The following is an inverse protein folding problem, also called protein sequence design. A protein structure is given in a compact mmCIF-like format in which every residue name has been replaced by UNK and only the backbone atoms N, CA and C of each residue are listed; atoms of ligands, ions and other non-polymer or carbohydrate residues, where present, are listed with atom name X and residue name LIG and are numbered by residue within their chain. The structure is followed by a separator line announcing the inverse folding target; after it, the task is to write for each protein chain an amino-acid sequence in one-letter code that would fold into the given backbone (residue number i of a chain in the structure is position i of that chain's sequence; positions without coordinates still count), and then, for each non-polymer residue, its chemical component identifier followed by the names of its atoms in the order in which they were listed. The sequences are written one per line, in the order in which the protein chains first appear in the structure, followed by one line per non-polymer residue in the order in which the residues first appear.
data_IF_032917051860
#
_entry.id   IF_032917051860
#
_cell.length_a   1.000
_cell.length_b   1.000
_cell.length_c   1.000
_cell.angle_alpha   90.00
_cell.angle_beta   90.00
_cell.angle_gamma   90.00
#
_symmetry.space_group_name_H-M   'P 1'
#
loop_
_entity.id
_entity.type
_entity.pdbx_description
1 polymer ?
#
# COMPACT_ATOMS: atom_id res chain seq x y z
N UNK A 1 -11.05 -2.29 -2.82
CA UNK A 1 -12.19 -1.06 -2.76
C UNK A 1 -13.54 -1.07 -3.17
N UNK A 2 -13.89 -1.80 -2.46
CA UNK A 2 -15.23 -1.62 -2.28
C UNK A 2 -16.38 -0.74 -0.86
N UNK A 3 -17.36 -0.30 -1.20
CA UNK A 3 -17.87 0.59 -0.19
C UNK A 3 -18.14 -0.77 0.77
N UNK A 4 -17.59 0.47 2.10
CA UNK A 4 -17.37 2.25 2.60
C UNK A 4 -15.97 2.25 2.09
N UNK A 5 -14.95 1.42 1.94
CA UNK A 5 -13.54 1.49 2.28
C UNK A 5 -12.84 2.47 0.62
N UNK A 6 -13.90 3.17 -0.20
CA UNK A 6 -13.03 3.55 -1.27
C UNK A 6 -13.02 5.07 -0.04
N UNK A 7 -12.22 6.34 -1.12
CA UNK A 7 -12.09 7.31 -0.76
C UNK A 7 -12.90 7.87 -0.50
N UNK A 8 -13.92 8.21 -0.97
CA UNK A 8 -15.33 9.10 -1.62
C UNK A 8 -15.98 8.89 -0.29
N UNK A 9 -16.27 7.18 0.32
CA UNK A 9 -16.78 6.67 1.20
C UNK A 9 -16.20 7.42 2.54
N UNK A 10 -14.73 7.28 2.54
CA UNK A 10 -13.77 8.07 3.94
C UNK A 10 -13.71 8.80 4.11
N UNK A 11 -14.53 10.18 3.51
CA UNK A 11 -14.29 11.67 3.72
C UNK A 11 -13.96 12.50 2.99
N UNK A 12 -13.24 11.72 1.58
CA UNK A 12 -12.78 12.69 0.58
C UNK A 12 -14.02 13.20 -0.13
N UNK A 13 -13.97 14.68 -0.45
CA UNK A 13 -14.94 15.10 -1.27
C UNK A 13 -14.19 15.15 -2.99
N UNK A 14 -13.34 14.75 -3.05
CA UNK A 14 -12.78 14.28 -4.50
C UNK A 14 -11.57 13.32 -4.14
N UNK A 15 -11.95 12.30 -5.58
CA UNK A 15 -11.06 10.89 -5.31
C UNK A 15 -10.86 10.67 -6.91
N UNK A 16 -9.46 10.56 -7.03
CA UNK A 16 -9.61 9.91 -8.85
C UNK A 16 -8.55 8.64 -8.49
N UNK A 17 -8.36 7.65 -8.84
CA UNK A 17 -7.71 6.26 -8.14
C UNK A 17 -7.65 5.28 -9.40
N UNK A 18 -6.75 4.11 -9.22
CA UNK A 18 -6.80 3.02 -9.95
C UNK A 18 -7.42 2.09 -8.36
N UNK A 19 -8.09 0.49 -8.33
CA UNK A 19 -8.05 0.05 -7.97
C UNK A 19 -7.28 -1.14 -7.53
N UNK A 20 -6.90 -1.57 -6.35
CA UNK A 20 -6.05 -2.82 -5.84
C UNK A 20 -4.50 -1.49 -5.52
N UNK A 21 -3.57 -2.35 -5.38
CA UNK A 21 -2.67 -1.91 -4.11
C UNK A 21 -1.40 -1.46 -5.54
N UNK A 22 -1.80 -1.33 -6.65
CA UNK A 22 -0.62 -1.61 -8.26
C UNK A 22 -1.01 -1.74 -9.05
N UNK A 23 -0.36 -1.34 -9.97
CA UNK A 23 -0.91 -1.48 -11.20
C UNK A 23 -0.64 -2.44 -11.79
N UNK A 24 -1.17 -3.81 -13.00
CA UNK A 24 -0.64 -4.90 -12.89
C UNK A 24 -1.19 -5.98 -11.78
N UNK A 25 -2.36 -5.50 -11.43
CA UNK A 25 -2.64 -6.24 -10.09
C UNK A 25 -4.10 -6.96 -10.61
N UNK A 26 -4.63 -7.63 -10.13
CA UNK A 26 -6.10 -8.63 -10.30
C UNK A 26 -7.04 -7.82 -10.46
N UNK A 27 -7.06 -6.41 -9.68
CA UNK A 27 -8.23 -5.54 -9.50
C UNK A 27 -7.91 -4.56 -10.62
N UNK A 28 -6.70 -4.70 -11.40
CA UNK A 28 -7.21 -3.56 -13.25
C UNK A 28 -8.38 -3.81 -13.83
N UNK A 29 -8.53 -2.71 -14.24
CA UNK A 29 -9.98 -2.76 -15.00
C UNK A 29 -9.28 -3.58 -16.24
N UNK A 30 -10.68 -4.64 -16.47
CA UNK A 30 -10.47 -5.60 -17.89
C UNK A 30 -10.11 -5.00 -19.15
N UNK A 31 -8.95 -5.36 -19.69
CA UNK A 31 -8.72 -4.75 -21.08
C UNK A 31 -7.99 -3.72 -20.80
N UNK A 32 -7.41 -3.12 -19.52
CA UNK A 32 -6.88 -1.99 -19.31
C UNK A 32 -5.51 -2.36 -18.26
N UNK A 33 -5.21 -3.64 -18.22
CA UNK A 33 -4.29 -3.98 -17.07
C UNK A 33 -2.89 -3.36 -17.65
N UNK A 34 -2.24 -3.58 -16.24
CA UNK A 34 -0.85 -3.03 -16.70
C UNK A 34 0.01 -1.74 -17.21
N UNK A 35 -0.90 -1.07 -17.71
CA UNK A 35 -0.40 0.33 -17.94
C UNK A 35 -0.29 1.40 -17.61
N UNK A 36 0.59 2.21 -17.14
CA UNK A 36 0.47 3.61 -16.49
C UNK A 36 0.18 4.72 -17.59
N UNK A 37 0.40 4.62 -18.89
CA UNK A 37 -0.01 5.47 -20.23
C UNK A 37 -1.12 4.85 -20.30
N UNK A 38 -2.09 6.16 -20.51
CA UNK A 38 -3.72 5.94 -20.86
C UNK A 38 -4.08 4.70 -20.31
N UNK A 39 -4.29 5.66 -19.04
CA UNK A 39 -4.96 4.57 -17.60
C UNK A 39 -6.74 4.73 -17.75
N UNK A 40 -7.29 3.28 -17.50
CA UNK A 40 -8.44 3.55 -17.23
C UNK A 40 -8.86 3.68 -15.34
N UNK A 41 -9.12 4.99 -14.65
CA UNK A 41 -8.90 5.22 -13.61
C UNK A 41 -10.57 5.55 -13.18
N UNK A 42 -10.96 5.35 -11.73
CA UNK A 42 -12.33 5.84 -11.19
C UNK A 42 -12.28 7.17 -10.56
N UNK A 43 -13.03 7.89 -11.14
CA UNK A 43 -13.08 9.12 -10.61
C UNK A 43 -14.55 9.71 -9.80
N UNK A 44 -14.49 9.97 -8.71
CA UNK A 44 -15.70 9.45 -7.70
C UNK A 44 -16.45 8.40 -7.98
N UNK A 45 -15.88 7.03 -7.87
CA UNK A 45 -16.11 6.05 -7.98
C UNK A 45 -17.01 5.85 -9.41
N UNK A 46 -16.63 6.51 -10.62
CA UNK A 46 -17.09 6.48 -11.91
C UNK A 46 -15.96 5.94 -12.61
N UNK A 47 -15.90 5.20 -13.66
CA UNK A 47 -14.92 4.34 -14.45
C UNK A 47 -14.71 5.74 -15.55
N UNK A 48 -13.21 6.16 -15.96
CA UNK A 48 -12.75 6.90 -16.96
C UNK A 48 -11.68 6.81 -17.19
N UNK A 49 -11.75 6.62 -18.42
CA UNK A 49 -10.79 6.83 -19.49
C UNK A 49 -9.52 8.13 -19.73
N UNK A 50 -8.46 7.82 -19.37
CA UNK A 50 -7.42 9.36 -19.13
C UNK A 50 -6.54 8.89 -20.37
N UNK A 51 -6.52 10.34 -20.64
CA UNK A 51 -4.81 10.42 -21.64
C UNK A 51 -3.65 10.72 -20.75
N UNK A 52 -2.52 10.12 -21.15
CA UNK A 52 -0.97 10.38 -20.07
C UNK A 52 -0.51 9.52 -19.63
N UNK A 53 0.34 9.77 -19.06
CA UNK A 53 1.11 8.85 -18.21
C UNK A 53 0.29 9.27 -16.32
N UNK A 54 0.03 8.27 -15.90
CA UNK A 54 -0.62 7.88 -14.73
C UNK A 54 -0.12 9.00 -13.70
N UNK A 55 1.39 9.12 -13.71
CA UNK A 55 1.81 10.25 -12.37
C UNK A 55 0.80 11.86 -12.70
N UNK A 56 1.46 12.26 -13.40
CA UNK A 56 1.28 13.42 -14.38
C UNK A 56 -0.55 13.60 -14.32
N UNK A 57 -1.19 12.72 -14.69
CA UNK A 57 -2.26 12.91 -14.30
C UNK A 57 -3.48 12.92 -12.89
N UNK A 58 -2.52 12.61 -12.31
CA UNK A 58 -3.02 12.47 -10.27
C UNK A 58 -2.45 13.69 -10.26
N UNK A 59 -0.99 14.46 -10.58
CA UNK A 59 -0.61 15.70 -9.79
C UNK A 59 -1.80 16.74 -10.75
N UNK A 60 -2.05 16.43 -11.94
CA UNK A 60 -2.67 17.63 -12.56
C UNK A 60 -4.10 17.97 -11.75
N UNK A 61 -4.74 16.52 -11.66
CA UNK A 61 -6.20 16.58 -10.73
C UNK A 61 -6.02 16.88 -9.17
N UNK A 62 -5.00 17.03 -8.75
CA UNK A 62 -4.81 17.42 -7.43
C UNK A 62 -4.54 19.26 -7.18
N UNK A 63 -3.62 19.94 -8.31
CA UNK A 63 -3.57 20.74 -8.74
C UNK A 63 -5.59 21.61 -9.27
N UNK A 64 -5.87 21.20 -10.20
CA UNK A 64 -6.68 21.31 -9.87
C UNK A 64 -8.23 21.47 -9.14
N UNK A 65 -7.72 20.60 -8.01
CA UNK A 65 -8.79 20.49 -6.95
C UNK A 65 -8.30 21.45 -5.82
N UNK A 66 -7.18 21.77 -5.85
CA UNK A 66 -6.43 23.00 -5.45
C UNK A 66 -7.11 24.26 -5.61
N UNK A 67 -6.92 24.72 -7.12
CA UNK A 67 -7.10 26.24 -7.84
C UNK A 67 -8.84 25.95 -7.38
N UNK A 68 -10.06 25.10 -7.30
CA UNK A 68 -11.06 25.11 -7.07
C UNK A 68 -11.27 24.96 -5.08
N UNK A 69 -10.29 24.99 -4.53
CA UNK A 69 -10.26 25.72 -3.09
C UNK A 69 -9.71 26.68 -2.68
N UNK A 70 -8.93 26.91 -4.07
CA UNK A 70 -8.79 28.49 -3.61
C UNK A 70 -9.66 29.52 -3.70
N UNK A 71 -10.29 29.47 -5.23
CA UNK A 71 -11.81 30.13 -5.46
C UNK A 71 -12.85 29.72 -4.84
N UNK A 72 -13.16 29.00 -4.13
CA UNK A 72 -14.07 28.95 -2.33
C UNK A 72 -13.38 29.49 -1.66
N UNK A 73 -12.15 29.73 -1.64
CA UNK A 73 -11.40 30.10 -0.20
C UNK A 73 -11.93 29.49 1.03
N UNK A 74 -11.21 27.75 0.64
CA UNK A 74 -11.33 26.67 1.89
C UNK A 74 -9.86 26.03 1.48
N UNK A 75 -9.20 26.11 3.39
CA UNK A 75 -8.71 25.11 3.04
C UNK A 75 -8.36 23.85 2.50
N UNK A 76 -7.59 23.25 2.06
CA UNK A 76 -7.53 22.38 1.52
C UNK A 76 -6.71 20.28 1.83
N UNK A 77 -6.74 19.23 1.46
CA UNK A 77 -5.97 18.55 2.05
C UNK A 77 -5.84 17.62 0.96
N UNK A 78 -4.73 17.18 0.19
CA UNK A 78 -4.68 16.91 -0.74
C UNK A 78 -3.43 15.24 -0.36
N UNK A 79 -4.39 14.20 -0.43
CA UNK A 79 -3.00 12.64 -0.11
C UNK A 79 -3.18 12.13 -1.86
N UNK A 80 -1.37 12.39 -2.06
CA UNK A 80 -1.31 11.54 -3.35
C UNK A 80 -0.22 10.50 -3.57
N UNK A 81 -0.85 9.82 -3.01
CA UNK A 81 0.07 8.12 -2.86
C UNK A 81 -0.14 7.87 -4.74
N UNK A 82 1.27 8.23 -5.33
CA UNK A 82 1.06 7.87 -6.20
C UNK A 82 1.79 6.25 -6.55
N UNK A 83 1.79 5.55 -7.51
CA UNK A 83 2.09 4.29 -7.87
C UNK A 83 3.19 4.07 -8.51
N UNK A 84 3.83 5.08 -8.55
CA UNK A 84 5.24 5.34 -9.06
C UNK A 84 6.10 5.15 -8.07
N UNK A 85 7.53 4.57 -8.25
CA UNK A 85 8.08 3.88 -9.02
C UNK A 85 8.03 2.66 -9.08
N UNK A 86 6.93 2.04 -8.52
CA UNK A 86 6.21 0.44 -8.53
C UNK A 86 6.35 -0.19 -10.01
N UNK A 87 6.69 -1.36 -10.11
CA UNK A 87 6.37 -2.13 -11.43
C UNK A 87 5.05 -1.90 -12.09
N UNK A 88 4.44 -2.67 -13.33
CA UNK A 88 5.60 -2.93 -14.28
C UNK A 88 5.94 -1.81 -14.79
N UNK A 89 7.27 -2.35 -15.42
CA UNK A 89 8.36 -1.09 -15.90
C UNK A 89 8.54 -1.00 -17.38
N UNK A 90 7.36 -1.63 -18.45
CA UNK A 90 7.35 -2.07 -19.71
C UNK A 90 6.56 -0.45 -20.11
N UNK A 91 5.92 0.08 -19.29
CA UNK A 91 5.70 1.41 -19.47
C UNK A 91 6.00 2.38 -18.39
N UNK A 92 6.50 3.37 -19.36
CA UNK A 92 7.79 4.53 -18.12
C UNK A 92 7.52 5.69 -19.40
N UNK A 93 7.80 6.47 -18.36
CA UNK A 93 8.31 8.08 -19.78
C UNK A 93 9.46 8.21 -19.56
N UNK A 94 9.04 8.42 -21.73
CA UNK A 94 9.89 7.46 -22.89
C UNK A 94 10.98 8.53 -22.96
N UNK A 95 10.65 10.08 -22.55
CA UNK A 95 12.01 10.89 -22.60
C UNK A 95 12.64 10.81 -21.50
N UNK A 96 11.96 10.79 -20.41
CA UNK A 96 13.17 10.21 -19.13
C UNK A 96 13.69 8.86 -19.11
N UNK A 97 13.39 7.95 -19.92
CA UNK A 97 13.85 6.79 -19.90
C UNK A 97 14.60 6.87 -20.93
N UNK A 98 14.66 7.51 -22.31
CA UNK A 98 15.58 7.37 -23.32
C UNK A 98 17.37 8.42 -22.74
N UNK A 99 17.13 9.58 -22.09
CA UNK A 99 18.10 10.12 -21.30
C UNK A 99 18.64 9.27 -20.63
N UNK A 100 17.86 8.79 -19.34
CA UNK A 100 18.66 7.66 -18.32
C UNK A 100 19.39 6.18 -19.39
N UNK A 101 18.82 5.48 -20.07
CA UNK A 101 19.31 4.91 -21.07
C UNK A 101 20.85 5.25 -21.64
N UNK A 102 20.41 6.53 -22.25
CA UNK A 102 22.25 6.73 -22.72
C UNK A 102 23.44 7.19 -21.28
N UNK A 103 22.97 6.91 -20.82
CA UNK A 103 24.14 7.07 -19.44
C UNK A 103 23.88 6.13 -18.86
N UNK A 104 25.94 5.91 -18.50
CA UNK A 104 26.34 4.89 -17.89
C UNK A 104 25.64 4.71 -16.38
N UNK A 105 25.18 3.70 -16.77
CA UNK A 105 24.53 3.52 -14.73
C UNK A 105 24.87 1.93 -14.24
N UNK A 106 26.03 1.92 -14.43
CA UNK A 106 26.75 0.51 -13.93
C UNK A 106 26.91 0.65 -12.53
N UNK A 107 27.30 -0.37 -11.53
CA UNK A 107 27.66 0.07 -10.35
C UNK A 107 28.73 0.56 -9.79
N UNK A 108 29.61 1.01 -10.29
CA UNK A 108 31.05 1.72 -10.26
C UNK A 108 30.31 3.04 -10.05
N UNK A 109 29.41 3.59 -10.97
CA UNK A 109 29.14 5.30 -11.09
C UNK A 109 28.32 5.48 -9.74
N UNK A 110 28.44 4.27 -8.41
CA UNK A 110 28.15 4.81 -7.43
C UNK A 110 28.29 4.20 -6.30
N UNK A 111 28.37 5.25 -5.53
CA UNK A 111 29.52 5.39 -3.75
C UNK A 111 28.92 3.65 -3.12
N UNK A 112 29.99 3.21 -2.83
CA UNK A 112 29.82 1.68 -2.42
C UNK A 112 30.67 1.74 -1.32
N UNK A 113 31.48 2.74 -0.11
CA UNK A 113 32.40 2.83 0.96
C UNK A 113 31.33 3.05 1.66
N UNK A 114 30.39 2.73 2.17
CA UNK A 114 29.39 2.54 3.39
C UNK A 114 28.53 1.27 3.42
N UNK A 115 28.48 0.31 4.57
CA UNK A 115 27.20 -0.92 4.79
C UNK A 115 27.65 -1.33 3.13
N UNK A 116 26.37 -2.25 3.03
CA UNK A 116 26.20 -3.25 2.19
C UNK A 116 26.59 -3.23 0.76
N UNK A 117 27.80 -4.13 0.15
CA UNK A 117 27.89 -4.00 -1.21
C UNK A 117 26.42 -4.36 -1.96
N UNK A 118 26.98 -3.65 -3.13
CA UNK A 118 25.71 -3.98 -4.29
C UNK A 118 25.88 -5.23 -5.01
N UNK A 119 24.72 -6.03 -5.15
CA UNK A 119 24.98 -7.04 -6.24
C UNK A 119 26.27 -6.98 -7.70
N UNK A 120 26.98 -8.01 -7.61
CA UNK A 120 27.55 -7.87 -8.90
C UNK A 120 26.72 -7.86 -10.60
N UNK A 121 25.88 -8.46 -10.77
CA UNK A 121 24.96 -7.64 -12.15
C UNK A 121 23.89 -7.23 -11.64
N UNK A 122 23.91 -6.20 -12.60
CA UNK A 122 23.02 -5.26 -12.41
C UNK A 122 22.01 -5.34 -13.65
N UNK A 123 21.23 -5.10 -13.69
CA UNK A 123 19.82 -4.69 -15.19
C UNK A 123 19.72 -3.24 -15.01
N UNK A 124 20.68 -2.63 -16.25
CA UNK A 124 20.78 -1.42 -16.58
C UNK A 124 19.60 -0.86 -17.51
N UNK A 125 18.84 -1.46 -17.51
CA UNK A 125 17.36 -1.18 -18.48
C UNK A 125 16.29 -1.33 -17.41
N UNK A 126 16.31 -2.01 -16.45
CA UNK A 126 15.79 -1.82 -15.24
C UNK A 126 15.74 -0.67 -14.43
N UNK A 127 16.71 -0.17 -14.65
CA UNK A 127 17.58 0.93 -13.64
C UNK A 127 16.90 2.28 -14.03
N UNK A 128 17.46 2.43 -15.33
CA UNK A 128 17.03 3.58 -16.48
C UNK A 128 15.39 3.85 -16.46
N UNK A 129 14.93 2.81 -16.46
CA UNK A 129 13.17 2.65 -16.12
C UNK A 129 12.87 3.33 -14.64
N UNK A 130 13.57 2.79 -13.80
CA UNK A 130 12.90 3.00 -12.32
C UNK A 130 13.52 4.66 -12.43
N UNK A 131 14.43 4.87 -12.73
CA UNK A 131 14.91 6.47 -12.81
C UNK A 131 14.14 7.71 -13.33
N UNK A 132 13.94 6.90 -14.89
CA UNK A 132 12.38 7.53 -15.65
C UNK A 132 11.03 7.46 -14.71
N UNK A 133 11.24 7.06 -14.31
CA UNK A 133 9.64 7.18 -12.93
C UNK A 133 9.70 8.31 -12.13
N UNK A 134 11.59 7.77 -11.50
CA UNK A 134 11.30 8.96 -10.28
C UNK A 134 11.78 10.39 -10.50
N UNK A 135 12.47 10.40 -11.54
CA UNK A 135 12.52 11.53 -12.55
C UNK A 135 11.21 12.47 -12.55
N UNK A 136 10.14 11.64 -13.63
CA UNK A 136 8.83 11.90 -13.59
C UNK A 136 8.39 12.41 -12.28
N UNK A 137 8.58 11.96 -11.04
CA UNK A 137 8.04 12.30 -9.71
C UNK A 137 8.68 13.80 -9.35
N UNK A 138 9.62 13.78 -9.76
CA UNK A 138 10.28 14.94 -9.16
C UNK A 138 9.87 16.08 -9.68
N UNK A 139 9.69 15.73 -11.58
CA UNK A 139 9.35 16.93 -12.08
C UNK A 139 8.21 17.48 -11.74
N UNK A 140 6.71 17.03 -11.35
CA UNK A 140 5.68 17.06 -10.82
C UNK A 140 5.55 17.57 -9.93
N UNK A 141 6.56 17.04 -8.28
CA UNK A 141 6.58 17.60 -7.42
C UNK A 141 7.02 19.63 -7.61
N UNK A 142 8.22 19.80 -8.62
CA UNK A 142 8.29 21.06 -9.10
C UNK A 142 7.36 21.80 -9.53
N UNK A 143 6.08 20.75 -10.20
CA UNK A 143 5.11 21.55 -11.09
C UNK A 143 4.06 21.56 -9.84
N UNK A 144 4.14 21.09 -8.67
CA UNK A 144 3.00 20.99 -7.74
C UNK A 144 3.60 22.34 -6.92
N UNK A 145 4.96 22.97 -6.68
CA UNK A 145 5.69 23.72 -6.10
C UNK A 145 5.15 25.02 -6.52
N UNK A 146 5.44 25.29 -8.18
CA UNK A 146 5.59 25.95 -9.12
C UNK A 146 3.98 26.97 -8.85
N UNK A 147 3.23 25.52 -9.45
CA UNK A 147 1.74 25.80 -9.22
C UNK A 147 1.44 26.76 -7.70
N UNK A 148 1.50 26.23 -6.27
CA UNK A 148 1.05 26.61 -5.35
C UNK A 148 1.79 27.84 -5.42
N UNK A 149 3.27 28.53 -5.82
CA UNK A 149 3.44 29.87 -5.83
C UNK A 149 3.04 30.78 -6.70
N UNK A 150 2.87 30.31 -7.85
CA UNK A 150 1.32 31.19 -8.99
C UNK A 150 0.44 31.53 -8.34
N UNK A 151 -0.46 30.31 -7.26
CA UNK A 151 -1.40 30.76 -6.62
C UNK A 151 -1.47 31.54 -5.48
N UNK A 152 -0.30 31.85 -4.96
CA UNK A 152 0.13 32.13 -3.87
C UNK A 152 -0.36 31.42 -2.84
N UNK A 153 -0.18 30.36 -2.59
CA UNK A 153 -0.81 29.18 -1.54
C UNK A 153 0.89 28.80 -1.09
N UNK A 154 1.84 28.59 -1.47
CA UNK A 154 3.31 28.34 -1.19
C UNK A 154 3.09 27.83 0.16
N UNK A 155 3.60 29.42 0.95
CA UNK A 155 3.69 29.93 1.71
C UNK A 155 2.84 29.48 3.08
N UNK A 156 1.72 29.39 2.90
CA UNK A 156 0.52 28.66 4.05
C UNK A 156 0.20 26.92 3.80
N UNK A 157 1.22 26.53 3.06
CA UNK A 157 0.73 25.20 2.27
C UNK A 157 2.14 24.48 2.92
N UNK A 158 1.86 23.47 3.88
CA UNK A 158 2.63 22.09 4.09
C UNK A 158 2.57 20.93 3.42
N UNK A 159 3.71 20.93 3.21
CA UNK A 159 3.75 19.50 2.23
C UNK A 159 4.92 18.77 2.51
N UNK A 160 4.02 17.78 2.68
CA UNK A 160 5.15 16.20 3.25
C UNK A 160 5.37 15.26 2.39
N UNK A 161 6.54 15.00 1.63
CA UNK A 161 6.82 13.86 0.83
C UNK A 161 7.70 12.72 1.82
N UNK A 162 6.57 11.22 1.55
CA UNK A 162 7.03 10.10 2.06
C UNK A 162 7.20 9.21 1.35
N UNK A 163 7.56 8.23 1.71
CA UNK A 163 7.49 6.80 0.72
C UNK A 163 7.02 6.06 1.84
N UNK A 164 6.08 4.67 1.10
CA UNK A 164 5.74 3.72 2.29
C UNK A 164 6.16 2.44 2.38
N UNK A 165 6.97 1.89 1.77
CA UNK A 165 8.25 1.17 2.35
C UNK A 165 9.55 1.81 1.69
N UNK A 166 10.74 0.19 2.42
CA UNK A 166 11.56 0.18 1.73
C UNK A 166 11.49 0.18 0.42
N UNK A 167 12.29 0.21 -0.82
CA UNK A 167 12.55 -0.28 -2.17
C UNK A 167 12.59 -1.16 -2.63
N UNK A 168 12.28 -2.07 -3.78
CA UNK A 168 12.35 -3.03 -4.21
C UNK A 168 13.46 -3.87 -4.94
N UNK A 169 14.72 -3.41 -4.78
CA UNK A 169 16.21 -3.72 -4.66
C UNK A 169 17.31 -3.00 -3.85
N UNK A 170 17.99 -3.44 -3.68
CA UNK A 170 19.32 -3.19 -2.89
C UNK A 170 20.26 -1.94 -3.24
N UNK A 171 19.69 -1.55 -4.79
CA UNK A 171 20.69 -0.38 -5.29
C UNK A 171 20.32 0.69 -4.89
N UNK A 172 18.70 1.12 -4.30
CA UNK A 172 18.25 2.10 -3.89
C UNK A 172 18.05 1.99 -2.15
N UNK A 173 18.87 1.39 -1.40
CA UNK A 173 19.15 1.05 0.12
C UNK A 173 20.17 2.07 0.69
N UNK A 174 20.64 2.74 -0.10
CA UNK A 174 21.65 3.48 0.35
C UNK A 174 22.95 2.70 1.34
N UNK A 175 23.20 1.29 0.64
CA UNK A 175 24.00 0.69 2.02
C UNK A 175 23.20 -0.28 3.47
N UNK A 176 22.38 0.34 3.98
CA UNK A 176 21.76 -0.48 4.54
C UNK A 176 20.83 -1.92 4.11
N UNK A 177 20.63 -2.79 5.51
CA UNK A 177 20.72 -4.13 5.39
C UNK A 177 18.90 -4.25 4.81
N UNK A 178 18.84 -5.32 4.12
CA UNK A 178 17.27 -5.60 3.46
C UNK A 178 17.03 -4.80 2.19
N UNK A 179 15.42 -4.93 2.05
CA UNK A 179 14.75 -4.07 1.16
C UNK A 179 13.23 -4.10 1.10
N UNK A 180 12.51 -3.57 0.27
CA UNK A 180 11.10 -3.85 0.42
C UNK A 180 10.76 -5.03 1.24
N UNK A 181 9.35 -5.28 2.13
CA UNK A 181 9.41 -6.61 2.76
C UNK A 181 10.27 -7.22 3.75
N UNK A 182 11.67 -6.46 4.05
CA UNK A 182 12.12 -7.10 5.11
C UNK A 182 11.90 -6.06 6.48
N UNK A 183 12.46 -6.52 7.53
CA UNK A 183 12.15 -5.68 8.92
C UNK A 183 13.84 -4.85 9.27
N UNK A 184 14.62 -5.06 8.13
CA UNK A 184 15.58 -4.23 8.10
C UNK A 184 15.66 -2.89 7.69
N UNK A 185 16.82 -2.39 8.07
CA UNK A 185 16.37 -0.23 7.89
C UNK A 185 16.04 -0.38 6.21
N UNK A 186 17.08 -1.34 5.13
CA UNK A 186 16.72 -0.70 4.03
C UNK A 186 15.42 -1.06 3.66
N UNK A 187 14.35 -1.74 4.64
CA UNK A 187 13.21 -2.25 4.33
C UNK A 187 12.02 -1.28 5.05
N UNK A 188 12.42 -1.05 6.35
CA UNK A 188 11.31 0.31 6.65
C UNK A 188 12.04 1.58 7.05
N UNK A 189 13.34 1.77 6.73
CA UNK A 189 13.51 3.12 6.61
C UNK A 189 13.20 4.17 5.66
N UNK A 190 12.60 5.25 5.42
CA UNK A 190 12.03 5.84 4.28
C UNK A 190 12.20 7.16 4.36
N UNK A 191 12.43 8.02 3.33
CA UNK A 191 12.64 9.60 3.18
C UNK A 191 11.56 10.11 4.10
N UNK A 192 11.37 11.33 4.54
CA UNK A 192 10.58 12.17 5.15
C UNK A 192 11.17 13.03 5.39
N UNK A 193 10.09 14.14 4.06
CA UNK A 193 10.36 15.34 4.19
C UNK A 193 9.62 16.39 4.06
N UNK A 194 9.21 17.43 4.63
CA UNK A 194 8.34 18.55 4.64
C UNK A 194 8.88 20.10 4.48
N UNK A 195 7.93 20.85 3.68
CA UNK A 195 8.32 21.96 3.56
C UNK A 195 7.35 23.03 3.72
N UNK A 196 7.18 24.36 4.26
CA UNK A 196 6.09 24.65 5.20
C UNK A 196 6.87 26.55 5.46
N UNK A 197 7.24 27.41 4.21
CA UNK A 197 7.90 28.08 4.43
C UNK A 197 7.71 29.41 5.67
N UNK A 198 6.47 29.70 6.20
CA UNK A 198 5.85 30.30 6.85
C UNK A 198 6.28 29.98 8.33
N UNK A 199 6.53 28.83 8.58
CA UNK A 199 6.42 27.88 9.77
C UNK A 199 7.85 27.44 10.04
N UNK A 200 8.38 26.57 8.86
CA UNK A 200 9.68 25.65 8.84
C UNK A 200 10.78 26.64 8.70
N UNK A 201 11.47 26.47 9.30
CA UNK A 201 12.88 27.17 8.82
C UNK A 201 13.92 26.07 7.86
N UNK A 202 14.06 26.72 6.49
CA UNK A 202 15.24 25.81 5.58
C UNK A 202 16.47 25.16 6.38
N UNK A 203 16.66 24.01 6.19
CA UNK A 203 17.71 23.44 6.27
C UNK A 203 17.49 22.73 7.66
N UNK A 204 16.41 23.00 8.00
CA UNK A 204 15.95 22.13 9.52
C UNK A 204 15.95 20.98 9.40
N UNK A 205 16.78 19.51 10.54
CA UNK A 205 16.57 18.28 10.32
C UNK A 205 16.58 17.69 11.95
N UNK A 206 16.25 16.16 11.86
CA UNK A 206 15.98 15.36 12.95
C UNK A 206 16.49 14.59 13.16
N UNK A 207 17.55 13.71 13.67
CA UNK A 207 17.47 11.84 13.51
C UNK A 207 16.58 11.57 14.65
N UNK A 208 15.60 12.25 15.00
CA UNK A 208 14.85 11.39 16.01
C UNK A 208 13.68 10.64 15.17
N UNK A 209 13.87 8.90 16.06
CA UNK A 209 12.52 7.80 15.48
C UNK A 209 11.60 8.46 15.82
N UNK A 210 10.98 8.63 14.51
CA UNK A 210 9.34 8.77 13.96
C UNK A 210 9.16 7.93 13.19
N UNK A 211 7.48 7.06 12.91
CA UNK A 211 7.07 5.98 12.38
C UNK A 211 6.09 6.90 11.80
N UNK A 212 4.98 6.13 10.72
CA UNK A 212 4.59 6.43 9.77
C UNK A 212 2.66 6.62 10.52
N UNK A 213 2.98 6.46 12.09
CA UNK A 213 1.86 6.24 13.11
C UNK A 213 1.26 7.50 13.01
N UNK A 214 2.54 8.36 13.09
CA UNK A 214 3.15 9.75 13.87
C UNK A 214 2.61 10.94 12.57
N UNK A 215 2.40 10.36 11.18
CA UNK A 215 1.95 11.27 10.43
C UNK A 215 0.44 12.35 10.58
N UNK A 216 -0.35 11.39 10.83
CA UNK A 216 -2.10 12.01 11.30
C UNK A 216 -2.24 12.94 11.95
N UNK A 217 -1.40 12.50 13.61
CA UNK A 217 -1.36 13.24 14.78
C UNK A 217 -0.55 14.50 14.16
N UNK A 218 0.77 14.47 13.39
CA UNK A 218 1.73 15.94 12.72
C UNK A 218 0.57 16.69 12.11
N UNK A 219 -0.25 15.96 11.46
CA UNK A 219 -1.22 16.61 10.20
C UNK A 219 -2.18 17.69 11.35
N UNK A 220 -2.53 16.85 12.09
CA UNK A 220 -3.31 17.31 13.42
C UNK A 220 -3.10 18.51 13.73
N UNK A 221 -2.21 18.53 14.71
CA UNK A 221 -1.36 19.26 14.97
C UNK A 221 -0.87 20.93 14.06
N UNK A 222 -0.50 20.50 13.10
CA UNK A 222 -0.58 21.56 11.77
C UNK A 222 -1.79 22.17 11.94
N UNK A 223 -2.82 21.51 11.85
CA UNK A 223 -4.35 22.19 11.10
C UNK A 223 -4.78 23.12 12.48
N UNK A 224 -4.05 22.74 13.93
CA UNK A 224 -4.92 23.32 15.59
C UNK A 224 -5.08 22.60 15.76
N UNK A 225 -5.75 21.62 15.72
CA UNK A 225 -6.83 20.34 16.42
C UNK A 225 -6.12 20.22 17.78
N UNK A 226 -7.37 21.10 18.73
CA UNK A 226 -6.84 21.04 20.16
C UNK A 226 -7.83 20.04 20.95
N UNK A 227 -8.32 19.98 20.60
CA UNK A 227 -9.94 18.51 21.02
C UNK A 227 -8.71 16.70 21.80
N UNK A 228 -8.42 17.04 22.63
CA UNK A 228 -7.75 16.37 23.48
C UNK A 228 -8.40 14.61 22.98
N UNK A 229 -9.51 14.61 22.92
CA UNK A 229 -10.24 13.04 22.82
C UNK A 229 -9.73 12.80 21.56
N UNK A 230 -9.76 13.30 20.50
CA UNK A 230 -9.23 13.35 19.19
C UNK A 230 -7.63 12.72 19.64
N UNK A 231 -7.55 13.03 20.04
CA UNK A 231 -5.75 12.74 20.06
C UNK A 231 -5.31 11.57 20.92
N UNK A 232 -6.65 10.97 21.70
CA UNK A 232 -6.31 9.71 22.72
C UNK A 232 -6.42 8.56 21.36
N UNK A 233 -7.06 8.98 20.66
CA UNK A 233 -7.12 7.93 19.28
C UNK A 233 -6.18 7.51 18.41
N UNK A 234 -5.45 7.50 18.81
CA UNK A 234 -3.78 7.08 17.91
C UNK A 234 -2.93 7.12 18.85
N UNK A 235 -1.90 5.86 18.33
CA UNK A 235 -0.79 5.39 18.69
C UNK A 235 0.53 6.17 18.35
N UNK A 236 -0.01 7.25 17.38
CA UNK A 236 1.37 8.17 17.03
C UNK A 236 1.32 9.22 18.12
N UNK A 237 2.26 9.96 17.71
CA UNK A 237 2.42 11.26 18.33
C UNK A 237 3.09 12.15 17.21
N UNK A 238 2.79 14.09 17.18
CA UNK A 238 3.10 15.07 16.33
C UNK A 238 4.72 14.89 16.77
N UNK A 239 5.31 15.03 15.70
CA UNK A 239 6.36 15.54 15.12
C UNK A 239 7.09 16.88 14.76
N UNK A 240 5.98 17.22 14.62
CA UNK A 240 5.97 18.97 14.10
C UNK A 240 6.83 19.91 15.18
N UNK A 241 6.86 19.72 16.30
CA UNK A 241 7.51 20.22 17.26
C UNK A 241 9.41 20.15 17.42
N UNK A 242 9.55 19.28 16.51
CA UNK A 242 11.18 19.23 15.97
C UNK A 242 11.70 19.92 15.32
N UNK A 243 10.41 20.41 14.27
CA UNK A 243 10.75 21.26 13.31
C UNK A 243 10.49 22.51 12.95
N UNK A 244 9.45 23.03 14.06
CA UNK A 244 8.80 24.30 14.03
C UNK A 244 9.66 25.08 15.31
N UNK A 245 10.65 24.81 15.97
CA UNK A 245 11.23 25.49 16.75
C UNK A 245 10.53 24.80 18.46
N UNK A 246 9.17 24.84 18.09
CA UNK A 246 8.83 24.14 19.52
C UNK A 246 9.36 23.44 20.34
N UNK A 247 10.13 23.56 21.28
CA UNK A 247 10.82 23.28 21.72
C UNK A 247 10.51 21.88 22.93
N UNK A 248 10.50 20.48 22.57
CA UNK A 248 10.12 19.45 23.30
C UNK A 248 10.99 18.81 23.62
N UNK A 249 10.83 18.17 25.12
CA UNK A 249 11.25 16.57 25.45
C UNK A 249 10.51 15.97 24.64
N UNK A 250 11.36 15.20 22.96
CA UNK A 250 11.24 13.96 22.57
C UNK A 250 11.26 12.30 23.68
N UNK A 251 10.88 12.13 24.04
CA UNK A 251 11.10 11.30 24.78
C UNK A 251 10.75 10.06 24.04
N UNK A 252 12.39 8.94 24.26
CA UNK A 252 12.66 7.80 23.71
C UNK A 252 11.06 6.67 23.78
N UNK A 253 10.56 6.06 22.44
CA UNK A 253 9.97 4.77 22.74
C UNK A 253 10.26 4.09 21.66
N UNK A 254 9.98 2.90 21.80
CA UNK A 254 10.01 1.69 20.76
C UNK A 254 8.83 1.45 20.20
N UNK A 255 8.95 2.00 18.44
CA UNK A 255 8.41 1.41 17.53
C UNK A 255 8.32 0.61 17.43
N UNK A 256 7.58 -0.67 17.06
CA UNK A 256 6.96 -1.60 16.20
C UNK A 256 6.84 -1.59 15.13
N UNK A 257 6.95 -2.84 13.82
CA UNK A 257 6.54 -2.65 13.54
C UNK A 257 6.29 -4.24 12.82
N UNK A 258 5.68 -4.93 12.21
CA UNK A 258 5.33 -6.46 12.34
C UNK A 258 4.57 -6.07 10.75
N UNK A 259 4.88 -7.32 9.99
CA UNK A 259 4.41 -7.63 8.57
C UNK A 259 4.79 -8.96 7.83
N UNK A 260 3.45 -9.74 7.97
CA UNK A 260 3.64 -10.98 7.44
C UNK A 260 1.79 -11.02 6.72
N UNK A 261 1.91 -12.01 5.82
CA UNK A 261 0.20 -12.89 5.64
C UNK A 261 -0.49 -13.91 6.58
N UNK A 262 -1.69 -14.13 5.90
CA UNK A 262 -2.67 -14.20 6.72
C UNK A 262 -3.79 -13.69 7.12
N UNK A 263 -4.36 -14.89 8.11
CA UNK A 263 -5.82 -13.38 8.91
C UNK A 263 -5.48 -12.88 9.84
N UNK A 264 -5.03 -13.91 10.72
CA UNK A 264 -4.10 -13.65 12.12
C UNK A 264 -3.15 -12.93 12.38
N UNK A 265 -2.43 -12.18 13.82
CA UNK A 265 -1.25 -11.62 13.20
C UNK A 265 -0.60 -12.77 14.59
N UNK A 266 0.53 -13.35 14.27
CA UNK A 266 1.26 -14.03 14.53
C UNK A 266 2.09 -13.43 15.48
N UNK A 267 2.43 -13.47 17.02
CA UNK A 267 3.22 -12.91 17.99
C UNK A 267 4.98 -13.61 17.65
N UNK A 268 5.60 -12.51 17.56
CA UNK A 268 7.52 -12.55 16.91
C UNK A 268 7.35 -12.95 15.90
N UNK A 269 6.45 -12.99 14.64
CA UNK A 269 6.46 -13.41 13.42
C UNK A 269 6.98 -12.13 12.45
N UNK A 270 8.42 -11.80 11.79
CA UNK A 270 8.35 -11.04 10.71
C UNK A 270 8.81 -10.11 11.83
N UNK A 271 9.11 -9.27 12.65
CA UNK A 271 8.94 -7.82 13.47
C UNK A 271 10.55 -7.11 13.44
N UNK A 272 10.03 -5.84 13.69
CA UNK A 272 11.51 -5.24 14.37
C UNK A 272 10.72 -4.04 15.62
N UNK A 273 11.58 -4.15 16.25
CA UNK A 273 10.94 -3.18 17.53
C UNK A 273 12.58 -1.98 17.95
N UNK A 274 12.36 -0.85 17.69
CA UNK A 274 13.04 0.17 17.73
C UNK A 274 12.89 1.19 18.10
N UNK A 275 13.97 1.71 19.44
CA UNK A 275 14.02 2.85 20.28
C UNK A 275 14.75 3.48 19.62
N UNK A 276 15.80 4.67 20.04
CA UNK A 276 16.63 5.52 19.41
C UNK A 276 17.96 4.93 19.47
N UNK A 277 18.24 3.84 20.65
CA UNK A 277 19.70 3.31 20.27
C UNK A 277 19.39 1.69 19.82
N UNK A 278 18.54 1.19 20.20
CA UNK A 278 18.17 -0.62 20.22
C UNK A 278 17.82 -0.61 19.13
N UNK A 279 17.85 -1.71 18.33
CA UNK A 279 16.85 -2.26 17.53
C UNK A 279 16.97 -3.94 17.52
N UNK A 280 15.69 -4.49 17.93
CA UNK A 280 15.40 -5.98 18.55
C UNK A 280 14.25 -6.78 16.90
N UNK A 281 15.29 -7.55 16.48
CA UNK A 281 14.05 -7.88 14.95
C UNK A 281 13.98 -9.48 15.01
N UNK A 282 13.37 -10.05 14.38
CA UNK A 282 13.04 -11.40 14.34
C UNK A 282 12.75 -11.43 12.66
N UNK A 283 13.73 -11.64 11.22
CA UNK A 283 13.35 -11.72 10.24
C UNK A 283 12.85 -12.74 9.94
N UNK A 284 11.49 -13.83 10.18
CA UNK A 284 11.21 -14.87 9.98
C UNK A 284 10.42 -15.27 8.31
N UNK A 285 10.95 -13.96 7.57
CA UNK A 285 9.92 -13.91 6.80
C UNK A 285 9.00 -13.71 5.83
N UNK A 286 8.77 -12.37 5.47
CA UNK A 286 7.67 -11.78 4.63
C UNK A 286 6.83 -12.90 4.00
N UNK A 287 5.26 -13.11 3.47
CA UNK A 287 4.85 -14.24 2.85
C UNK A 287 4.28 -15.03 3.49
N UNK A 288 4.79 -15.60 4.27
CA UNK A 288 4.36 -16.54 5.03
C UNK A 288 3.33 -16.46 6.13
N UNK A 289 2.14 -17.26 6.48
CA UNK A 289 1.14 -17.00 7.36
C UNK A 289 1.74 -17.35 8.75
N UNK A 290 3.23 -18.19 8.66
CA UNK A 290 3.37 -18.36 10.30
C UNK A 290 5.10 -18.45 10.31
N UNK A 291 5.81 -18.83 10.99
CA UNK A 291 7.41 -19.31 11.39
C UNK A 291 7.30 -20.90 12.22
N UNK A 292 8.50 -21.08 11.98
CA UNK A 292 8.86 -22.59 13.00
C UNK A 292 9.86 -22.14 13.32
N UNK A 293 9.67 -23.34 14.69
CA UNK A 293 10.75 -23.06 15.12
C UNK A 293 10.59 -22.19 16.71
N UNK A 294 11.78 -21.50 17.73
CA UNK A 294 11.50 -20.71 18.12
C UNK A 294 12.46 -19.35 17.61
N UNK A 295 11.82 -18.45 17.94
CA UNK A 295 11.79 -17.28 17.31
C UNK A 295 13.52 -17.25 17.82
N UNK A 296 14.46 -16.46 16.59
CA UNK A 296 15.66 -15.87 16.32
C UNK A 296 15.99 -14.41 16.09
N UNK A 297 15.87 -13.97 17.95
CA UNK A 297 16.36 -12.65 17.61
C UNK A 297 17.83 -12.14 17.54
N UNK A 298 17.44 -11.02 16.41
CA UNK A 298 18.86 -9.83 16.12
C UNK A 298 19.06 -9.10 17.31
N UNK A 299 19.77 -8.26 17.60
CA UNK A 299 20.10 -7.20 18.16
C UNK A 299 21.28 -6.35 17.57
N UNK A 300 20.97 -5.10 16.90
CA UNK A 300 21.90 -3.93 16.80
C UNK A 300 21.93 -2.53 17.23
N UNK A 301 22.89 -2.08 17.82
CA UNK A 301 23.23 -0.78 18.11
C UNK A 301 22.96 0.52 17.23
N UNK A 302 22.30 0.94 17.15
CA UNK A 302 22.13 1.50 16.04
C UNK A 302 22.57 3.03 15.68
N UNK A 303 23.41 3.12 16.90
CA UNK A 303 23.71 4.41 16.95
C UNK A 303 25.60 4.56 16.38
N UNK A 304 25.90 2.97 16.59
CA UNK A 304 27.16 2.75 15.96
C UNK A 304 27.16 1.31 14.77
N UNK A 305 26.14 1.03 14.61
CA UNK A 305 25.89 -0.23 13.65
C UNK A 305 24.87 0.16 12.83
N UNK A 306 24.43 1.49 12.34
CA UNK A 306 23.52 1.76 11.43
C UNK A 306 23.16 0.68 10.44
N UNK A 307 23.83 0.11 9.85
CA UNK A 307 23.73 -1.16 8.67
C UNK A 307 23.20 -2.58 9.35
N UNK A 308 23.33 -2.74 10.31
CA UNK A 308 23.34 -3.84 11.03
C UNK A 308 23.72 -4.99 10.62
N UNK A 309 24.92 -4.66 10.37
CA UNK A 309 26.04 -5.37 10.14
C UNK A 309 26.94 -6.77 11.46
N UNK A 310 26.32 -6.17 12.45
CA UNK A 310 26.82 -7.52 13.87
C UNK A 310 25.56 -7.76 14.85
N UNK A 311 25.31 -8.91 14.82
CA UNK A 311 24.09 -8.83 16.02
C UNK A 311 25.06 -9.02 17.17
N UNK A 312 24.48 -8.37 18.14
CA UNK A 312 24.74 -7.96 19.81
C UNK A 312 23.83 -9.10 20.63
N UNK A 313 23.19 -9.59 20.07
CA UNK A 313 22.02 -10.79 21.29
C UNK A 313 22.47 -11.18 21.89
N UNK A 314 23.38 -11.83 22.19
CA UNK A 314 24.33 -12.94 22.59
C UNK A 314 25.05 -11.67 24.14
N UNK A 315 25.53 -10.83 23.38
CA UNK A 315 26.56 -9.47 24.74
C UNK A 315 25.11 -8.81 24.95
N UNK A 316 24.77 -8.38 24.66
CA UNK A 316 23.55 -7.90 25.64
C UNK A 316 21.88 -8.29 25.98
N UNK A 317 21.84 -9.61 26.54
CA UNK A 317 20.85 -10.25 26.55
C UNK A 317 19.63 -9.70 27.77
N UNK A 318 19.81 -8.77 28.88
CA UNK A 318 19.14 -7.54 29.23
C UNK A 318 18.64 -6.69 28.10
N UNK A 319 19.02 -6.30 27.26
CA UNK A 319 18.92 -5.41 26.05
C UNK A 319 17.52 -6.34 25.32
N UNK A 320 17.93 -7.50 24.97
CA UNK A 320 17.16 -7.92 24.22
C UNK A 320 15.78 -8.96 25.39
N UNK A 321 15.85 -8.34 26.39
CA UNK A 321 14.59 -8.62 27.24
C UNK A 321 13.96 -7.85 27.25
N UNK A 322 14.21 -6.67 27.66
CA UNK A 322 13.52 -5.28 28.03
C UNK A 322 12.99 -4.51 26.50
N UNK A 323 13.50 -4.85 25.22
CA UNK A 323 13.22 -4.64 23.80
C UNK A 323 11.89 -5.69 23.52
N UNK A 324 11.92 -6.88 24.04
CA UNK A 324 11.20 -8.21 23.57
C UNK A 324 9.85 -7.79 24.90
N UNK A 325 10.54 -7.16 26.00
CA UNK A 325 9.07 -6.66 26.60
C UNK A 325 7.99 -5.60 26.06
N UNK A 326 8.50 -4.77 25.65
CA UNK A 326 8.35 -3.38 24.92
C UNK A 326 7.55 -4.24 23.91
N UNK A 327 7.93 -4.92 22.84
CA UNK A 327 7.23 -5.69 22.00
C UNK A 327 6.06 -6.62 22.40
N UNK A 328 6.09 -7.15 23.05
CA UNK A 328 4.99 -8.12 23.87
C UNK A 328 3.95 -7.24 24.70
N UNK A 329 4.54 -5.90 25.30
CA UNK A 329 3.33 -4.88 25.31
C UNK A 329 2.77 -4.49 24.45
N UNK A 330 3.20 -3.91 23.12
CA UNK A 330 2.68 -3.68 22.15
C UNK A 330 1.51 -4.52 21.28
N UNK A 331 1.83 -5.72 20.98
CA UNK A 331 1.23 -6.77 21.05
C UNK A 331 -0.17 -7.09 21.59
N UNK A 332 -0.25 -7.12 22.79
CA UNK A 332 -1.17 -7.31 23.70
C UNK A 332 -2.19 -6.11 23.78
N UNK A 333 -1.77 -5.04 23.56
CA UNK A 333 -2.02 -3.81 23.45
C UNK A 333 -3.22 -3.56 21.88
N UNK A 334 -2.23 -3.84 20.83
CA UNK A 334 -2.77 -3.90 19.08
C UNK A 334 -3.82 -4.87 18.90
N UNK A 335 -3.96 -6.57 19.65
CA UNK A 335 -4.48 -7.29 19.74
C UNK A 335 -5.66 -6.91 20.20
N UNK A 336 -6.00 -6.23 21.46
CA UNK A 336 -6.93 -6.14 22.61
C UNK A 336 -7.91 -5.15 22.17
N UNK A 337 -7.77 -4.25 20.99
CA UNK A 337 -8.52 -3.00 20.35
C UNK A 337 -9.80 -3.00 19.56
N UNK A 338 -10.06 -4.42 19.00
CA UNK A 338 -11.32 -4.63 18.68
C UNK A 338 -12.43 -5.86 18.74
N UNK A 339 -13.61 -5.86 19.04
CA UNK A 339 -14.83 -6.80 19.10
C UNK A 339 -14.03 -8.19 18.35
N UNK A 340 -14.10 -8.18 16.92
CA UNK A 340 -13.77 -9.27 15.71
C UNK A 340 -11.90 -9.05 15.40
N UNK A 341 -11.45 -8.70 16.23
CA UNK A 341 -10.00 -7.96 15.81
C UNK A 341 -9.69 -8.27 14.56
N UNK A 342 -9.25 -10.10 14.25
CA UNK A 342 -8.88 -10.32 12.99
C UNK A 342 -10.15 -10.84 12.02
N UNK A 343 -11.40 -10.81 11.82
CA UNK A 343 -12.23 -11.14 10.89
C UNK A 343 -11.79 -10.45 10.02
N UNK A 344 -12.04 -11.15 9.00
CA UNK A 344 -11.99 -10.94 7.17
C UNK A 344 -13.30 -9.50 7.02
N UNK A 345 -12.51 -8.19 6.58
CA UNK A 345 -13.92 -7.92 6.41
C UNK A 345 -14.73 -7.97 5.32
N UNK A 346 -16.17 -7.64 4.97
CA UNK A 346 -16.90 -8.30 4.44
C UNK A 346 -17.17 -7.37 3.56
N UNK A 347 -17.25 -7.77 1.90
CA UNK A 347 -17.56 -7.04 0.98
C UNK A 347 -19.52 -6.35 0.97
N UNK A 348 -19.36 -5.31 0.63
CA UNK A 348 -20.90 -5.07 1.06
C UNK A 348 -21.41 -5.49 -0.70
N UNK A 349 -22.75 -6.15 -1.03
CA UNK A 349 -23.25 -7.01 -2.14
C UNK A 349 -24.54 -6.17 -2.01
N UNK A 350 -25.33 -5.38 -3.19
CA UNK A 350 -26.33 -4.78 -3.15
C UNK A 350 -26.50 -3.75 -3.02
N UNK A 351 -25.59 -2.61 -2.85
CA UNK A 351 -25.79 -1.35 -1.60
C UNK A 351 -25.76 -0.63 -2.53
N UNK A 352 -26.81 0.63 -3.00
CA UNK A 352 -27.32 1.42 -3.84
C UNK A 352 -25.70 2.18 -4.12
N UNK A 353 -25.15 2.21 -2.83
CA UNK A 353 -23.98 3.49 -3.09
C UNK A 353 -22.77 2.81 -3.83
N UNK A 354 -22.70 1.43 -4.32
CA UNK A 354 -21.81 0.71 -5.31
C UNK A 354 -22.57 -0.53 -6.28
N UNK A 355 -22.92 -0.39 -7.22
CA UNK A 355 -23.44 -0.97 -8.40
C UNK A 355 -22.69 -1.30 -9.73
N UNK A 356 -21.83 -1.81 -10.00
CA UNK A 356 -21.46 -3.52 -9.70
C UNK A 356 -21.14 -3.56 -8.42
N UNK A 357 -21.00 -4.50 -7.34
CA UNK A 357 -19.57 -4.95 -6.78
C UNK A 357 -18.69 -5.74 -7.28
N UNK A 358 -17.50 -5.56 -7.51
CA UNK A 358 -16.41 -5.89 -8.04
C UNK A 358 -15.58 -6.93 -7.41
N UNK A 359 -15.63 -7.93 -7.42
CA UNK A 359 -14.63 -9.12 -6.67
C UNK A 359 -13.53 -9.41 -7.11
N UNK A 360 -12.37 -9.57 -6.53
CA UNK A 360 -11.32 -9.80 -7.60
C UNK A 360 -10.60 -10.92 -6.17
N UNK A 361 -9.42 -11.47 -7.23
CA UNK A 361 -8.71 -12.62 -6.20
C UNK A 361 -7.80 -11.83 -5.50
N UNK A 362 -7.64 -10.38 -5.15
CA UNK A 362 -6.82 -10.03 -4.22
C UNK A 362 -7.53 -9.84 -2.63
N UNK A 363 -8.88 -9.47 -3.05
CA UNK A 363 -9.86 -9.81 -1.90
C UNK A 363 -10.19 -11.41 -1.01
N UNK A 364 -10.00 -12.41 -1.98
CA UNK A 364 -10.75 -13.46 -1.65
C UNK A 364 -9.54 -14.48 -0.18
N UNK A 365 -9.94 -15.03 0.54
CA UNK A 365 -9.39 -15.90 1.21
C UNK A 365 -8.33 -17.02 0.49
N UNK A 366 -7.75 -17.34 0.57
CA UNK A 366 -7.02 -18.02 -0.46
C UNK A 366 -7.20 -19.66 -0.14
N UNK A 367 -7.54 -20.03 -1.11
CA UNK A 367 -7.27 -22.04 -0.51
C UNK A 367 -6.40 -22.69 -0.97
N UNK A 368 -6.34 -22.96 -2.48
CA UNK A 368 -5.23 -23.28 -2.89
C UNK A 368 -4.29 -22.30 -4.32
N UNK A 369 -3.06 -23.03 -4.85
CA UNK A 369 -2.50 -22.40 -5.73
C UNK A 369 -1.70 -21.38 -4.95
N UNK A 370 -1.07 -20.70 -6.07
CA UNK A 370 -0.37 -19.34 -5.05
C UNK A 370 -1.40 -18.19 -5.16
N UNK A 371 -1.02 -17.72 -4.08
CA UNK A 371 -1.65 -16.39 -3.29
C UNK A 371 -1.80 -15.22 -4.93
N UNK A 372 -3.31 -14.63 -5.15
CA UNK A 372 -3.34 -14.08 -5.77
C UNK A 372 -2.44 -14.21 -7.46
N UNK A 373 -2.14 -15.57 -7.52
CA UNK A 373 -1.94 -16.33 -8.84
C UNK A 373 -2.90 -16.70 -9.84
N UNK A 374 -2.34 -16.64 -11.04
CA UNK A 374 -3.44 -16.89 -11.96
C UNK A 374 -4.17 -18.06 -12.23
N UNK A 375 -4.01 -19.64 -11.41
CA UNK A 375 -4.59 -20.82 -10.92
C UNK A 375 -4.94 -20.64 -9.87
N UNK A 376 -5.13 -19.65 -9.02
CA UNK A 376 -5.25 -19.86 -7.63
C UNK A 376 -6.64 -19.99 -7.55
N UNK A 377 -7.38 -20.66 -6.16
CA UNK A 377 -8.63 -20.29 -6.08
C UNK A 377 -8.59 -20.16 -4.28
N UNK A 378 -10.29 -19.72 -4.37
CA UNK A 378 -10.54 -19.03 -3.22
C UNK A 378 -11.94 -18.48 -2.97
N UNK A 379 -12.24 -17.93 -1.58
CA UNK A 379 -13.14 -17.47 -1.19
C UNK A 379 -13.52 -15.83 -0.90
N UNK A 380 -14.62 -15.40 -1.26
CA UNK A 380 -14.45 -13.81 -1.13
C UNK A 380 -15.72 -14.52 0.06
N UNK A 381 -15.64 -12.86 1.06
CA UNK A 381 -16.45 -13.23 2.65
C UNK A 381 -16.95 -11.91 1.85
N UNK A 382 -18.74 -11.91 1.78
CA UNK A 382 -19.52 -11.15 1.59
C UNK A 382 -20.49 -10.59 2.55
N UNK A 383 -20.77 -9.65 2.45
CA UNK A 383 -22.77 -9.53 3.35
C UNK A 383 -23.45 -8.90 2.52
N UNK A 384 -24.45 -9.35 1.79
CA UNK A 384 -25.39 -8.97 1.18
C UNK A 384 -26.32 -8.38 2.37
N UNK A 385 -26.75 -6.71 1.36
CA UNK A 385 -27.90 -5.64 2.06
C UNK A 385 -29.01 -5.97 1.90
N UNK A 386 -29.42 -7.03 1.34
CA UNK A 386 -30.70 -6.72 0.90
C UNK A 386 -30.95 -7.83 0.08
N UNK A 387 -32.44 -8.54 1.01
CA UNK A 387 -32.74 -9.85 -0.33
C UNK A 387 -32.95 -9.52 -1.52
N UNK A 388 -33.21 -10.46 -3.06
CA UNK A 388 -33.70 -9.75 -3.92
C UNK A 388 -33.02 -10.88 -5.20
N UNK A 389 -33.14 -10.39 -6.64
CA UNK A 389 -32.25 -10.83 -7.60
C UNK A 389 -31.50 -10.33 -8.02
N UNK A 390 -30.38 -10.84 -8.20
CA UNK A 390 -29.01 -9.97 -8.48
C UNK A 390 -28.36 -10.98 -9.59
N UNK A 391 -27.69 -9.95 -10.97
CA UNK A 391 -26.85 -10.89 -11.67
C UNK A 391 -25.74 -10.96 -11.58
N UNK A 392 -24.81 -12.14 -11.37
CA UNK A 392 -23.60 -12.46 -11.14
C UNK A 392 -22.70 -12.38 -12.99
N UNK A 393 -22.07 -11.80 -12.91
CA UNK A 393 -20.88 -12.06 -14.05
C UNK A 393 -19.25 -12.33 -13.58
N UNK A 394 -19.05 -13.39 -14.33
CA UNK A 394 -18.13 -14.22 -14.05
C UNK A 394 -17.11 -14.15 -15.33
N UNK A 395 -15.99 -13.53 -14.90
CA UNK A 395 -15.10 -13.11 -16.23
C UNK A 395 -13.73 -13.87 -16.26
N UNK A 396 -13.73 -14.80 -17.34
CA UNK A 396 -12.55 -15.48 -17.64
C UNK A 396 -11.56 -14.61 -17.83
N UNK A 397 -10.23 -15.45 -17.72
CA UNK A 397 -9.11 -14.72 -18.47
C UNK A 397 -8.77 -15.18 -19.64
N UNK A 398 -8.86 -14.13 -20.45
CA UNK A 398 -8.40 -14.28 -22.24
C UNK A 398 -9.24 -15.16 -22.79
N UNK A 399 -8.56 -16.20 -23.99
CA UNK A 399 -9.37 -16.82 -24.51
C UNK A 399 -9.90 -18.69 -23.65
N UNK A 400 -10.10 -18.39 -22.67
CA UNK A 400 -10.30 -19.52 -22.07
C UNK A 400 -11.27 -20.29 -21.88
N UNK A 401 -11.57 -22.08 -22.65
CA UNK A 401 -12.73 -22.75 -22.66
C UNK A 401 -12.54 -23.46 -21.71
N UNK A 402 -13.91 -23.23 -20.96
CA UNK A 402 -13.82 -23.80 -19.91
C UNK A 402 -15.06 -25.28 -20.07
N UNK A 403 -15.05 -25.91 -20.04
CA UNK A 403 -16.07 -27.82 -19.82
C UNK A 403 -17.26 -26.74 -18.64
N UNK A 404 -16.89 -26.34 -17.47
CA UNK A 404 -17.80 -25.87 -16.65
C UNK A 404 -17.18 -24.86 -15.64
N UNK A 405 -18.13 -24.24 -15.77
CA UNK A 405 -18.05 -22.64 -14.80
C UNK A 405 -19.07 -23.29 -13.53
N UNK A 406 -18.60 -23.02 -12.14
CA UNK A 406 -19.29 -22.94 -11.38
C UNK A 406 -19.32 -22.10 -10.13
N UNK A 407 -20.59 -21.26 -9.99
CA UNK A 407 -20.60 -20.33 -8.89
C UNK A 407 -21.41 -21.08 -7.52
N UNK A 408 -20.95 -20.67 -6.47
CA UNK A 408 -21.32 -21.29 -5.31
C UNK A 408 -21.80 -19.54 -4.36
N UNK A 409 -22.75 -19.29 -3.68
CA UNK A 409 -22.67 -18.97 -2.71
C UNK A 409 -24.35 -18.72 -1.30
N UNK A 410 -23.35 -19.21 -0.32
CA UNK A 410 -23.68 -20.05 0.58
C UNK A 410 -23.97 -21.39 0.34
N UNK A 411 -25.38 -22.18 0.36
CA UNK A 411 -25.55 -23.46 0.34
C UNK A 411 -26.04 -23.58 -1.32
N UNK A 412 -25.93 -22.29 -1.61
CA UNK A 412 -26.65 -22.47 -3.27
C UNK A 412 -25.67 -22.49 -4.53
N UNK A 413 -26.10 -23.53 -5.11
CA UNK A 413 -24.95 -23.67 -6.55
C UNK A 413 -25.61 -23.54 -7.48
N UNK A 414 -24.76 -22.59 -8.78
CA UNK A 414 -24.74 -22.82 -9.95
C UNK A 414 -23.90 -23.19 -11.03
N UNK A 415 -24.28 -23.96 -11.93
CA UNK A 415 -23.36 -24.54 -13.01
C UNK A 415 -23.71 -24.08 -15.08
N UNK A 416 -22.83 -23.46 -15.35
CA UNK A 416 -22.88 -23.33 -16.43
C UNK A 416 -22.16 -24.61 -17.66
N UNK A 417 -22.42 -24.69 -18.44
CA UNK A 417 -21.75 -25.60 -19.50
C UNK A 417 -21.24 -25.14 -20.50
N UNK A 418 -20.65 -24.65 -21.67
CA UNK A 418 -19.97 -23.89 -22.84
C UNK A 418 -19.01 -24.87 -23.74
N UNK A 419 -18.93 -24.86 -24.68
CA UNK A 419 -18.39 -25.26 -25.74
C UNK A 419 -17.78 -23.97 -26.49
N UNK A 420 -18.59 -22.88 -26.30
CA UNK A 420 -17.56 -21.81 -26.68
C UNK A 420 -16.79 -21.03 -25.84
N UNK A 421 -16.30 -20.13 -25.81
CA UNK A 421 -15.10 -19.36 -25.59
C UNK A 421 -15.57 -17.82 -25.16
N UNK A 422 -16.52 -17.97 -24.16
CA UNK A 422 -17.06 -16.81 -24.15
C UNK A 422 -15.58 -15.63 -22.88
N UNK A 423 -15.62 -14.29 -23.14
CA UNK A 423 -14.91 -13.91 -21.88
C UNK A 423 -15.87 -13.45 -20.60
N UNK A 424 -16.90 -14.23 -20.76
CA UNK A 424 -18.05 -13.61 -19.45
C UNK A 424 -18.96 -14.64 -19.13
N UNK A 425 -19.40 -15.00 -18.36
CA UNK A 425 -20.59 -15.92 -18.02
C UNK A 425 -21.52 -15.26 -17.00
N UNK A 426 -22.92 -15.24 -17.39
CA UNK A 426 -23.91 -14.65 -16.32
C UNK A 426 -24.54 -15.35 -15.88
N UNK A 427 -25.25 -15.08 -14.55
CA UNK A 427 -25.74 -16.14 -13.74
C UNK A 427 -27.36 -15.31 -12.67
N UNK A 428 -28.60 -15.54 -13.06
CA UNK A 428 -29.27 -15.11 -12.41
C UNK A 428 -29.70 -15.60 -11.10
N UNK A 429 -29.60 -15.20 -9.93
CA UNK A 429 -29.81 -15.49 -8.43
C UNK A 429 -30.68 -14.50 -7.80
N UNK A 430 -31.00 -15.46 -6.93
CA UNK A 430 -32.02 -14.87 -5.52
C UNK A 430 -31.36 -15.05 -4.44
N UNK A 431 -31.50 -14.41 -3.61
CA UNK A 431 -30.48 -14.01 -2.41
C UNK A 431 -32.14 -14.04 -1.80
N UNK A 432 -32.72 -14.83 -1.01
CA UNK A 432 -34.12 -14.83 -0.40
C UNK A 432 -33.78 -14.16 1.15
N UNK A 433 -32.63 -14.21 1.85
CA UNK A 433 -32.60 -12.76 3.37
C UNK A 433 -30.88 -12.49 2.88
N UNK A 434 -30.99 -10.97 3.42
CA UNK A 434 -29.55 -10.30 3.43
C UNK A 434 -28.75 -10.84 4.83
N UNK A 435 -27.73 -10.91 4.37
CA UNK A 435 -26.64 -11.10 5.83
C UNK A 435 -25.15 -11.89 5.06
N UNK A 436 -24.55 -11.92 6.04
CA UNK A 436 -23.23 -12.41 5.49
C UNK A 436 -23.52 -13.89 4.96
N UNK A 437 -22.53 -13.77 3.50
CA UNK A 437 -22.41 -14.91 2.69
C UNK A 437 -20.95 -14.77 1.92
N UNK A 438 -20.79 -16.38 1.91
CA UNK A 438 -19.39 -16.48 1.28
C UNK A 438 -19.79 -17.55 -0.15
N UNK A 439 -18.92 -16.63 -1.35
CA UNK A 439 -19.06 -16.35 -3.07
C UNK A 439 -17.49 -17.22 -3.24
N UNK A 440 -18.17 -18.24 -3.82
CA UNK A 440 -16.93 -19.46 -4.40
C UNK A 440 -17.09 -19.15 -6.15
N UNK A 441 -16.09 -19.01 -6.80
CA UNK A 441 -16.29 -19.51 -8.11
C UNK A 441 -15.30 -20.25 -8.51
N UNK A 442 -15.33 -21.43 -9.35
CA UNK A 442 -14.61 -22.34 -9.89
C UNK A 442 -14.77 -22.41 -11.44
N UNK A 443 -13.40 -22.30 -12.26
CA UNK A 443 -13.39 -22.76 -13.66
C UNK A 443 -12.80 -23.82 -13.75
N UNK A 444 -13.31 -24.80 -14.62
CA UNK A 444 -13.06 -26.17 -14.91
C UNK A 444 -12.69 -26.23 -16.79
N UNK A 445 -11.26 -26.66 -16.61
CA UNK A 445 -10.58 -26.76 -17.58
C UNK A 445 -9.81 -28.20 -17.63
N UNK A 446 -10.35 -29.54 -18.29
CA UNK A 446 -9.89 -31.10 -18.28
C UNK A 446 -9.57 -30.76 -16.64
N UNK A 447 -8.60 -31.60 -16.32
CA UNK A 447 -8.37 -31.75 -14.74
C UNK A 447 -7.59 -30.56 -14.51
N UNK A 448 -7.78 -29.12 -14.52
CA UNK A 448 -7.07 -27.82 -14.24
C UNK A 448 -8.37 -27.04 -13.68
N UNK A 449 -8.19 -26.74 -12.50
CA UNK A 449 -9.44 -26.34 -11.58
C UNK A 449 -8.65 -24.66 -11.57
N UNK A 450 -9.06 -23.30 -11.51
CA UNK A 450 -8.83 -22.21 -11.40
C UNK A 450 -10.35 -21.13 -11.16
N UNK A 451 -9.73 -19.99 -10.40
CA UNK A 451 -10.45 -19.20 -9.81
C UNK A 451 -10.90 -18.13 -11.21
N UNK A 452 -11.94 -17.64 -11.20
CA UNK A 452 -12.47 -16.32 -12.48
C UNK A 452 -11.16 -15.35 -12.30
N UNK A 453 -10.82 -14.49 -13.55
CA UNK A 453 -10.23 -13.22 -13.53
C UNK A 453 -10.90 -12.11 -12.93
N UNK A 454 -12.28 -11.87 -12.52
CA UNK A 454 -12.87 -10.98 -11.82
C UNK A 454 -14.61 -11.34 -11.83
N UNK A 455 -15.41 -10.64 -10.88
CA UNK A 455 -16.51 -11.44 -10.06
C UNK A 455 -17.46 -10.09 -10.37
N UNK A 456 -18.38 -9.88 -10.59
CA UNK A 456 -18.95 -8.34 -10.86
C UNK A 456 -20.58 -9.04 -9.91
N UNK A 457 -21.04 -8.21 -9.18
CA UNK A 457 -22.31 -8.27 -7.98
C UNK A 457 -23.41 -7.73 -9.03
N UNK A 458 -23.94 -7.46 -9.79
CA UNK A 458 -25.35 -6.74 -9.98
C UNK A 458 -26.66 -6.73 -9.26
N UNK A 459 -27.40 -5.68 -8.61
CA UNK A 459 -28.44 -5.49 -7.81
C UNK A 459 -29.36 -4.73 -8.78
#
# INVERSE_FOLDING_TARGET
DNYPMRAMDQGFEESLVLRGGGIGQPSDPIGAEGKYSDPTLFHNGKEVQKKGYCTDIYFDHALKFIEVSKTRNRPFFVYLPTNAPHGPFHDVPQEEYDYYKSLNLANDQFPQNQGHALPKNANLDKRARIFAMIDNIDQNIGKLKNSLEALELLEDTLIIFMVDNGPNARRYVSGFQGNKSHVHEGGIRSPLLMHWPNRLKAGTWSDKVVAHIDITPTILDACGVTDRKVWDQFDGRSFLPLLDGRNRQWLDRTVVIQSHRGNLPVRYHHFAARNQRWKLLHASGFGNESFEGSPRFELYDMLLDPFESQDLSATFPHIVTSMTNAYDAWFDDVSSTRPNNYDPPRIIIGSPKQNPSVLTRQDWRHQSGKPWGAASNGEWWTHFQRSGAYEVIVHTKGDQKPDTITLKIGDNEWSEYETISPSSFKFQIVINRGGDQKIKTWIKSGDVSSGPHQLEVLN
#
